data_IF_286249014295
#
_entry.id   IF_286249014295
#
_cell.length_a   1.000
_cell.length_b   1.000
_cell.length_c   1.000
_cell.angle_alpha   90.00
_cell.angle_beta   90.00
_cell.angle_gamma   90.00
#
_symmetry.space_group_name_H-M   'P 1'
#
loop_
_entity.id
_entity.type
_entity.pdbx_description
1 polymer ?
#
# COMPACT_ATOMS: atom_id res chain seq x y z
N UNK A 1 -12.50 -10.01 8.74
CA UNK A 1 -13.45 -8.99 8.57
C UNK A 1 -13.60 -8.15 7.11
N UNK A 2 -13.84 -8.69 6.06
CA UNK A 2 -13.16 -8.47 5.15
C UNK A 2 -14.91 -7.57 4.20
N UNK A 3 -15.46 -6.63 4.73
CA UNK A 3 -16.93 -5.89 4.24
C UNK A 3 -16.66 -4.13 4.03
N UNK A 4 -17.49 -3.78 3.45
CA UNK A 4 -17.25 -2.38 3.49
C UNK A 4 -17.50 -1.57 4.70
N UNK A 5 -17.83 -2.20 5.95
CA UNK A 5 -17.44 -1.94 7.13
C UNK A 5 -16.28 -1.55 7.29
N UNK A 6 -14.89 -2.11 7.23
CA UNK A 6 -13.89 -2.05 7.03
C UNK A 6 -12.87 -1.02 6.10
N UNK A 7 -14.01 -0.39 5.08
CA UNK A 7 -13.38 0.45 3.96
C UNK A 7 -12.80 1.98 4.53
N UNK A 8 -14.22 2.45 5.67
CA UNK A 8 -13.41 3.81 6.44
C UNK A 8 -12.26 3.73 6.73
N UNK A 9 -12.17 2.24 7.35
CA UNK A 9 -10.81 2.60 8.44
C UNK A 9 -9.55 2.14 7.57
N UNK A 10 -9.93 1.67 6.07
CA UNK A 10 -8.23 1.66 5.44
C UNK A 10 -8.32 2.57 4.57
N UNK A 11 -9.28 3.70 4.26
CA UNK A 11 -9.18 4.84 3.84
C UNK A 11 -7.97 5.96 4.25
N UNK A 12 -8.37 5.95 5.97
CA UNK A 12 -7.70 6.41 6.83
C UNK A 12 -6.54 5.88 7.23
N UNK A 13 -6.09 4.74 7.02
CA UNK A 13 -4.72 3.94 6.84
C UNK A 13 -4.00 4.61 5.77
N UNK A 14 -4.48 4.65 4.76
CA UNK A 14 -3.97 4.94 3.81
C UNK A 14 -3.52 6.29 3.85
N UNK A 15 -4.29 7.21 4.15
CA UNK A 15 -4.14 8.55 5.07
C UNK A 15 -2.48 8.83 5.63
N UNK A 16 -2.52 7.90 6.96
CA UNK A 16 -1.84 8.15 7.48
C UNK A 16 -0.35 7.32 6.79
N UNK A 17 -0.08 6.40 6.33
CA UNK A 17 1.05 5.81 5.39
C UNK A 17 1.62 7.27 4.56
N UNK A 18 0.69 7.97 4.48
CA UNK A 18 0.74 9.29 3.55
C UNK A 18 1.73 10.72 4.01
N UNK A 19 1.03 10.29 5.48
CA UNK A 19 1.51 11.39 6.49
C UNK A 19 3.09 11.04 6.82
N UNK A 20 4.28 11.82 6.48
CA UNK A 20 5.28 11.41 7.33
C UNK A 20 6.09 11.11 8.52
N UNK A 21 4.85 11.34 9.59
CA UNK A 21 4.91 11.12 10.82
C UNK A 21 5.46 9.62 11.28
N UNK A 22 6.02 9.93 11.31
CA UNK A 22 6.37 8.21 12.12
C UNK A 22 6.25 7.69 12.63
N UNK A 23 5.14 7.19 13.44
CA UNK A 23 4.88 6.73 14.96
C UNK A 23 5.09 5.43 14.32
N UNK A 24 6.21 4.83 15.03
CA UNK A 24 6.31 2.61 14.64
C UNK A 24 6.54 2.40 16.07
N UNK A 25 5.57 2.57 17.20
CA UNK A 25 5.04 1.35 18.37
C UNK A 25 4.53 0.39 17.37
N UNK A 26 4.73 -0.08 16.61
CA UNK A 26 3.70 -1.03 15.80
C UNK A 26 3.88 -2.36 15.06
N UNK A 27 3.52 -3.14 15.72
CA UNK A 27 3.82 -4.46 14.75
C UNK A 27 3.90 -5.08 13.54
N UNK A 28 4.75 -4.50 12.95
CA UNK A 28 4.59 -4.37 11.18
C UNK A 28 4.55 -5.66 10.82
N UNK A 29 4.67 -6.94 11.27
CA UNK A 29 4.18 -7.89 11.27
C UNK A 29 2.20 -8.44 11.31
N UNK A 30 2.14 -8.04 12.36
CA UNK A 30 0.39 -7.77 12.13
C UNK A 30 -0.15 -6.62 11.65
N UNK A 31 0.54 -5.93 10.98
CA UNK A 31 0.16 -4.98 10.18
C UNK A 31 0.10 -5.05 8.73
N UNK A 32 0.99 -6.17 8.31
CA UNK A 32 1.36 -6.76 6.83
C UNK A 32 -0.26 -7.49 6.66
N UNK A 33 -0.43 -8.55 7.91
CA UNK A 33 -1.03 -9.43 7.61
C UNK A 33 -2.58 -8.76 7.57
N UNK A 34 -2.58 -7.55 8.37
CA UNK A 34 -3.85 -7.25 8.51
C UNK A 34 -4.27 -6.55 6.83
N UNK A 35 -3.43 -5.63 6.13
CA UNK A 35 -3.05 -5.30 4.97
C UNK A 35 -3.78 -6.18 3.90
N UNK A 36 -3.02 -7.44 3.73
CA UNK A 36 -3.54 -8.31 3.67
C UNK A 36 -4.89 -8.78 3.20
N UNK A 37 -5.54 -9.11 4.22
CA UNK A 37 -7.07 -9.44 4.84
C UNK A 37 -7.77 -8.53 4.31
N UNK A 38 -7.59 -7.10 4.38
CA UNK A 38 -8.25 -6.09 3.79
C UNK A 38 -8.14 -5.52 2.63
N UNK A 39 -6.82 -5.82 1.84
CA UNK A 39 -7.19 -6.15 0.57
C UNK A 39 -7.39 -7.28 -0.31
N UNK A 40 -8.08 -8.64 0.41
CA UNK A 40 -8.65 -9.85 0.07
C UNK A 40 -9.97 -9.35 -0.65
N UNK A 41 -10.35 -8.15 -0.40
CA UNK A 41 -11.78 -7.69 -0.68
C UNK A 41 -11.11 -6.73 -2.17
N UNK A 42 -11.91 -6.56 -3.38
CA UNK A 42 -11.54 -5.89 -4.19
C UNK A 42 -11.80 -4.29 -4.37
N UNK A 43 -12.53 -4.01 -3.90
CA UNK A 43 -12.78 -2.73 -3.90
C UNK A 43 -11.20 -1.55 -2.64
N UNK A 44 -11.30 -2.25 -1.84
CA UNK A 44 -9.77 -2.22 -0.94
C UNK A 44 -8.55 -2.37 -1.55
N UNK A 45 -8.36 -3.60 -2.30
CA UNK A 45 -7.62 -3.31 -3.63
C UNK A 45 -7.36 -1.87 -4.68
N UNK A 46 -8.25 -1.93 -4.95
CA UNK A 46 -8.44 -1.34 -6.10
C UNK A 46 -8.13 0.47 -5.30
N UNK A 47 -8.44 0.57 -4.04
CA UNK A 47 -8.19 1.74 -3.66
C UNK A 47 -6.77 2.08 -2.64
N UNK A 48 -6.29 0.72 -2.99
CA UNK A 48 -4.64 0.75 -2.03
C UNK A 48 -3.83 0.82 -3.21
N UNK A 49 -4.03 0.70 -4.49
CA UNK A 49 -3.75 0.59 -5.59
C UNK A 49 -3.59 1.89 -5.72
N UNK A 50 -4.73 2.57 -6.53
CA UNK A 50 -4.95 3.90 -7.03
C UNK A 50 -4.48 4.77 -5.90
N UNK A 51 -4.14 5.20 -4.38
CA UNK A 51 -3.47 5.85 -3.21
C UNK A 51 -1.99 5.69 -2.96
N UNK A 52 -1.42 4.29 -4.08
CA UNK A 52 0.24 4.03 -4.10
C UNK A 52 0.67 3.27 -2.75
N UNK A 53 -0.53 2.52 -2.24
CA UNK A 53 -0.43 2.34 -0.78
C UNK A 53 0.82 1.35 -0.57
N UNK A 54 1.55 0.52 -1.66
CA UNK A 54 2.80 -0.30 -1.25
C UNK A 54 4.22 0.68 -0.81
N UNK A 55 3.86 1.64 -2.10
CA UNK A 55 5.63 2.90 -1.45
C UNK A 55 4.84 3.75 -0.94
N UNK A 56 3.73 4.26 -0.17
CA UNK A 56 3.78 5.08 0.81
C UNK A 56 4.15 4.09 2.00
N UNK A 57 3.66 2.93 2.02
CA UNK A 57 4.01 1.63 2.95
C UNK A 57 5.59 1.35 3.54
N UNK A 58 6.28 1.48 2.51
CA UNK A 58 7.09 1.23 2.47
C UNK A 58 7.96 2.28 2.79
N UNK A 59 7.50 3.64 2.76
CA UNK A 59 8.53 5.12 2.59
C UNK A 59 8.14 5.01 4.38
N UNK A 60 6.71 4.75 4.74
CA UNK A 60 6.26 5.09 6.27
C UNK A 60 7.39 3.77 7.37
N UNK A 61 7.37 2.57 6.44
CA UNK A 61 8.13 1.56 7.45
C UNK A 61 9.67 1.62 7.24
N UNK A 62 10.04 2.21 6.40
CA UNK A 62 11.49 2.46 5.57
C UNK A 62 12.47 1.67 6.56
N UNK A 63 12.70 2.42 8.19
CA UNK A 63 13.65 2.19 8.75
C UNK A 63 13.64 1.29 9.27
N UNK A 64 12.14 0.08 9.45
CA UNK A 64 11.85 -0.93 10.40
C UNK A 64 11.77 -1.80 8.94
N UNK A 65 12.18 -2.10 7.93
CA UNK A 65 12.34 -3.15 7.20
C UNK A 65 12.78 -4.20 7.03
N UNK A 66 13.67 -4.38 7.77
CA UNK A 66 14.85 -5.40 7.89
C UNK A 66 14.15 -6.93 8.62
N UNK A 67 13.35 -6.51 9.26
CA UNK A 67 12.71 -8.21 9.57
C UNK A 67 11.57 -8.34 8.81
N UNK A 68 10.76 -8.02 7.70
CA UNK A 68 9.93 -7.52 7.00
C UNK A 68 9.86 -7.86 5.84
N UNK A 69 11.27 -7.38 5.23
CA UNK A 69 11.46 -7.68 3.81
C UNK A 69 10.74 -8.53 3.08
N UNK A 70 10.55 -9.70 3.48
CA UNK A 70 9.62 -11.42 2.26
C UNK A 70 8.67 -10.81 2.54
N UNK A 71 7.43 -10.73 3.88
CA UNK A 71 6.60 -10.51 3.68
C UNK A 71 6.21 -9.23 2.93
N UNK A 72 7.25 -8.24 3.13
CA UNK A 72 6.64 -6.95 2.09
C UNK A 72 6.85 -7.55 1.02
N UNK A 73 7.42 -8.68 0.42
CA UNK A 73 7.86 -8.84 -1.22
C UNK A 73 6.48 -9.90 -1.39
N UNK A 74 6.29 -10.64 -0.38
CA UNK A 74 4.94 -11.33 -1.04
C UNK A 74 3.53 -10.84 -0.84
N UNK A 75 3.39 -9.36 -0.02
CA UNK A 75 2.43 -8.77 -0.40
C UNK A 75 2.11 -7.99 -1.53
N UNK A 76 3.59 -7.11 -2.17
CA UNK A 76 3.65 -6.78 -3.11
C UNK A 76 3.02 -7.97 -4.63
N UNK A 77 4.19 -9.17 -4.40
CA UNK A 77 3.50 -10.12 -5.52
C UNK A 77 2.01 -10.27 -5.33
N UNK A 78 1.33 -10.57 -4.40
CA UNK A 78 -0.39 -10.58 -4.31
C UNK A 78 -1.22 -9.62 -4.75
N UNK A 79 -0.45 -8.43 -4.78
CA UNK A 79 -1.37 -7.01 -4.95
C UNK A 79 -1.07 -7.27 -6.71
N UNK A 80 0.11 -7.78 -7.14
CA UNK A 80 0.14 -7.50 -9.04
C UNK A 80 -0.12 -9.11 -9.43
N UNK A 81 -0.32 -10.02 -8.81
CA UNK A 81 -0.03 -11.16 -9.78
C UNK A 81 -1.44 -11.92 -9.43
N UNK A 82 -1.99 -12.11 -7.90
CA UNK A 82 -3.00 -13.18 -7.46
C UNK A 82 -3.78 -12.84 -7.26
N UNK A 83 -4.85 -11.21 -7.76
CA UNK A 83 -5.81 -10.89 -7.89
C UNK A 83 -5.98 -10.15 -8.65
N UNK A 84 -6.98 -10.63 -9.96
CA UNK A 84 -7.38 -10.14 -11.24
C UNK A 84 -7.96 -8.40 -10.55
N UNK A 85 -7.06 -7.75 -11.06
CA UNK A 85 -8.14 -5.95 -10.83
C UNK A 85 -8.49 -5.81 -11.88
N UNK A 86 -10.18 -5.17 -12.21
CA UNK A 86 -10.80 -5.05 -13.71
C UNK A 86 -9.94 -3.62 -13.69
N UNK A 87 -9.23 -3.23 -14.87
CA UNK A 87 -8.40 -2.17 -15.26
C UNK A 87 -9.44 -1.32 -15.21
N UNK A 88 -10.42 -0.81 -15.73
CA UNK A 88 -11.83 -0.44 -15.21
C UNK A 88 -11.28 0.34 -14.06
N UNK A 89 -11.10 -0.48 -13.16
CA UNK A 89 -11.53 0.16 -11.47
C UNK A 89 -10.50 1.21 -11.15
N UNK A 90 -9.49 0.88 -11.96
CA UNK A 90 -8.05 1.91 -12.32
C UNK A 90 -8.14 2.99 -12.02
N UNK A 91 -7.62 3.84 -11.88
CA UNK A 91 -7.65 5.94 -11.98
C UNK A 91 -6.54 6.16 -12.60
N UNK A 92 -6.83 6.08 -14.02
CA UNK A 92 -5.61 6.36 -14.98
C UNK A 92 -4.77 7.40 -14.36
N UNK A 93 -5.41 8.23 -14.20
CA UNK A 93 -4.78 9.80 -13.81
C UNK A 93 -4.00 9.80 -12.39
N UNK A 94 -4.07 9.11 -11.17
CA UNK A 94 -3.96 8.32 -10.00
C UNK A 94 -2.28 7.67 -10.23
N UNK A 95 -2.64 6.54 -11.30
CA UNK A 95 -1.46 5.95 -11.17
C UNK A 95 -0.39 6.53 -12.15
N UNK A 96 -0.96 7.42 -13.10
CA UNK A 96 0.28 8.45 -13.41
C UNK A 96 1.22 9.35 -12.35
N UNK A 97 0.30 9.72 -11.66
CA UNK A 97 0.77 10.45 -10.55
C UNK A 97 1.81 10.25 -9.73
N UNK A 98 1.25 8.91 -9.53
CA UNK A 98 2.03 7.67 -8.52
C UNK A 98 3.25 7.59 -9.01
N UNK A 99 3.48 7.03 -10.77
CA UNK A 99 4.78 6.44 -11.16
C UNK A 99 5.32 7.81 -11.14
N UNK A 100 5.07 9.15 -11.73
CA UNK A 100 5.50 10.84 -11.25
C UNK A 100 6.68 10.74 -9.92
N UNK A 101 5.58 10.54 -8.66
CA UNK A 101 6.07 10.61 -7.82
C UNK A 101 7.37 9.95 -7.66
N UNK A 102 7.38 8.60 -7.63
CA UNK A 102 8.44 7.44 -7.87
C UNK A 102 9.68 7.81 -8.32
N UNK A 103 9.08 8.36 -9.90
CA UNK A 103 10.33 8.46 -10.52
C UNK A 103 11.38 9.67 -9.67
N UNK A 104 10.78 10.71 -9.59
CA UNK A 104 11.33 12.05 -9.23
C UNK A 104 12.03 11.62 -7.75
N UNK A 105 11.45 11.16 -6.68
CA UNK A 105 12.13 10.64 -5.77
C UNK A 105 13.37 9.96 -5.84
N UNK A 106 13.41 9.22 -6.76
CA UNK A 106 14.67 8.13 -7.27
C UNK A 106 15.71 8.79 -8.53
N UNK A 107 15.32 9.64 -9.38
CA UNK A 107 15.69 10.03 -10.53
C UNK A 107 16.74 11.23 -9.55
N UNK A 108 16.88 11.78 -8.37
CA UNK A 108 17.64 12.87 -8.21
C UNK A 108 18.91 12.02 -7.31
N UNK A 109 18.98 10.92 -7.58
CA UNK A 109 20.79 10.12 -7.30
C UNK A 109 21.27 9.94 -8.21
N UNK A 110 21.93 11.31 -8.76
CA UNK A 110 23.20 11.19 -9.29
C UNK A 110 24.44 11.32 -8.57
#
# INVERSE_FOLDING_TARGET
MTCSKAQGFFVLFLKLIKSSDILVSFDLDQLIDSIQKCISYEPNKVLFINENGMYNFYNYCRNHMTNITSKFWNLCIKIFEEVYVERSSLCPVKLTENVKEIMNNYSFHK
#
